data_IF_627909557877
#
_entry.id   IF_627909557877
#
_cell.length_a   1.000
_cell.length_b   1.000
_cell.length_c   1.000
_cell.angle_alpha   90.00
_cell.angle_beta   90.00
_cell.angle_gamma   90.00
#
_symmetry.space_group_name_H-M   'P 1'
#
loop_
_entity.id
_entity.type
_entity.pdbx_description
1 polymer ?
#
# COMPACT_ATOMS: atom_id res chain seq x y z
N UNK A 1 -7.85 17.23 -32.26
CA UNK A 1 -8.69 17.46 -31.65
C UNK A 1 -7.39 18.29 -30.53
N UNK A 2 -7.51 19.77 -30.48
CA UNK A 2 -6.62 20.50 -29.76
C UNK A 2 -7.22 20.51 -27.99
N UNK A 3 -5.37 19.86 -27.19
CA UNK A 3 -6.46 20.10 -25.55
C UNK A 3 -5.56 21.33 -25.17
N UNK A 4 -6.68 22.34 -24.47
CA UNK A 4 -6.27 23.96 -24.04
C UNK A 4 -5.45 23.50 -22.82
N UNK A 5 -4.89 23.52 -23.00
CA UNK A 5 -3.98 23.69 -21.43
C UNK A 5 -4.40 25.18 -20.79
N UNK A 6 -4.58 24.88 -19.67
CA UNK A 6 -4.77 25.82 -18.42
C UNK A 6 -3.30 26.36 -17.54
N UNK A 7 -3.49 27.25 -17.21
CA UNK A 7 -2.48 27.96 -16.38
C UNK A 7 -1.28 26.92 -15.88
N UNK A 8 -0.86 26.39 -16.20
CA UNK A 8 0.14 25.72 -14.50
C UNK A 8 -0.30 24.34 -15.20
N UNK A 9 -0.83 23.92 -16.00
CA UNK A 9 -0.71 22.50 -16.20
C UNK A 9 -0.16 21.75 -17.35
N UNK A 10 0.85 21.20 -17.30
CA UNK A 10 1.55 20.51 -18.43
C UNK A 10 0.41 19.40 -19.24
N UNK A 11 1.03 19.02 -20.23
CA UNK A 11 -0.02 17.81 -21.21
C UNK A 11 0.17 16.52 -20.42
N UNK A 12 1.15 16.45 -19.60
CA UNK A 12 1.27 15.20 -18.55
C UNK A 12 0.29 15.15 -17.59
N UNK A 13 -0.31 16.17 -17.34
CA UNK A 13 -1.15 16.55 -16.27
C UNK A 13 -2.50 15.89 -17.37
N UNK A 14 -2.74 16.43 -18.03
CA UNK A 14 -4.19 16.49 -18.78
C UNK A 14 -4.00 15.00 -19.18
N UNK A 15 -3.02 13.99 -19.31
CA UNK A 15 -2.67 12.75 -19.90
C UNK A 15 -3.09 11.53 -18.97
N UNK A 16 -2.30 12.10 -18.11
CA UNK A 16 -1.52 11.05 -16.55
C UNK A 16 -0.95 10.17 -17.39
N UNK A 17 0.03 10.54 -18.64
CA UNK A 17 0.99 9.81 -18.63
C UNK A 17 2.38 10.44 -18.68
N UNK A 18 2.69 10.29 -16.99
CA UNK A 18 4.54 10.80 -17.23
C UNK A 18 5.00 9.96 -17.59
N UNK A 19 6.61 10.23 -18.37
CA UNK A 19 6.99 9.23 -18.54
C UNK A 19 7.96 8.88 -17.34
N UNK A 20 8.36 7.86 -16.49
CA UNK A 20 8.97 7.92 -15.50
C UNK A 20 10.29 7.02 -15.66
N UNK A 21 11.22 7.39 -14.81
CA UNK A 21 12.72 6.75 -15.25
C UNK A 21 12.89 5.03 -14.71
N UNK A 22 13.59 4.37 -15.20
CA UNK A 22 13.78 3.33 -14.65
C UNK A 22 14.43 2.97 -13.73
N UNK A 23 14.86 4.09 -13.01
CA UNK A 23 15.38 4.07 -11.33
C UNK A 23 14.68 3.47 -10.24
N UNK A 24 14.58 2.57 -9.56
CA UNK A 24 14.18 1.57 -8.73
C UNK A 24 14.37 2.17 -6.82
N UNK A 25 13.70 3.23 -7.50
CA UNK A 25 13.76 4.17 -5.81
C UNK A 25 12.17 3.79 -5.49
N UNK A 26 11.68 2.81 -4.85
CA UNK A 26 10.43 2.87 -3.98
C UNK A 26 10.39 3.14 -3.27
N UNK A 27 8.70 3.60 -3.42
CA UNK A 27 8.02 4.71 -2.38
C UNK A 27 6.71 4.01 -1.95
N UNK A 28 6.37 4.46 -0.49
CA UNK A 28 5.66 3.71 0.04
C UNK A 28 4.14 4.84 0.45
N UNK A 29 2.65 4.66 -0.21
CA UNK A 29 1.65 5.69 -0.60
C UNK A 29 0.93 5.17 0.49
N UNK A 30 0.25 6.03 1.10
CA UNK A 30 -1.04 6.01 2.06
C UNK A 30 -2.28 6.63 1.56
N UNK A 31 -3.59 6.21 0.76
CA UNK A 31 -4.98 7.14 0.70
C UNK A 31 -5.71 7.01 1.82
N UNK A 32 -5.20 6.47 2.96
CA UNK A 32 -6.02 6.56 4.28
C UNK A 32 -7.01 5.49 4.24
N UNK A 33 -6.72 4.53 3.29
CA UNK A 33 -7.69 3.47 3.42
C UNK A 33 -6.46 2.15 3.35
N UNK A 34 -5.32 2.13 2.32
CA UNK A 34 -4.63 1.38 2.08
C UNK A 34 -3.42 2.11 1.54
N UNK A 35 -2.71 0.96 1.94
CA UNK A 35 -0.79 1.07 1.85
C UNK A 35 -0.43 0.71 0.50
N UNK A 36 0.14 1.32 -0.12
CA UNK A 36 0.92 0.88 -1.66
C UNK A 36 2.16 0.99 -1.86
N UNK A 37 2.67 0.34 -2.67
CA UNK A 37 4.16 0.20 -2.69
C UNK A 37 4.00 0.72 -4.26
N UNK A 38 4.88 1.33 -4.72
CA UNK A 38 5.06 2.54 -6.11
C UNK A 38 6.74 2.48 -6.40
N UNK A 39 6.86 2.31 -7.79
CA UNK A 39 8.53 1.71 -8.23
C UNK A 39 9.48 2.84 -8.20
N UNK A 40 8.81 4.37 -8.13
CA UNK A 40 9.22 5.55 -8.05
C UNK A 40 7.57 6.90 -7.72
N UNK A 41 8.12 7.71 -7.47
CA UNK A 41 7.59 9.09 -7.22
C UNK A 41 6.59 9.24 -8.26
N UNK A 42 7.71 8.73 -9.50
CA UNK A 42 6.73 9.85 -10.69
C UNK A 42 5.42 8.88 -10.85
N UNK A 43 5.96 7.22 -10.56
CA UNK A 43 4.64 6.05 -10.76
C UNK A 43 3.36 6.92 -9.52
N UNK A 44 3.67 6.59 -8.53
CA UNK A 44 2.68 7.55 -7.44
C UNK A 44 2.31 8.68 -7.87
N UNK A 45 2.84 9.67 -8.92
CA UNK A 45 2.13 11.02 -9.62
C UNK A 45 0.92 10.30 -10.04
N UNK A 46 1.55 9.43 -11.09
CA UNK A 46 0.96 9.35 -12.30
C UNK A 46 -0.48 8.37 -11.46
N UNK A 47 -0.34 7.37 -11.01
CA UNK A 47 -1.36 6.79 -10.08
C UNK A 47 -2.38 8.00 -9.86
N UNK A 48 -1.92 9.20 -8.81
CA UNK A 48 -2.70 10.14 -8.45
C UNK A 48 -3.32 10.77 -9.28
N UNK A 49 -2.89 11.46 -10.47
CA UNK A 49 -2.92 12.09 -11.47
C UNK A 49 -4.68 10.68 -12.12
N UNK A 50 -4.56 9.81 -12.44
CA UNK A 50 -5.37 8.73 -12.60
C UNK A 50 -6.76 8.92 -11.35
N UNK A 51 -6.42 8.82 -10.47
CA UNK A 51 -7.21 8.69 -9.23
C UNK A 51 -8.26 9.82 -8.91
N UNK A 52 -7.58 11.33 -9.37
CA UNK A 52 -8.26 12.35 -9.55
C UNK A 52 -9.36 12.41 -10.30
N UNK A 53 -9.01 11.47 -11.52
CA UNK A 53 -10.16 11.75 -12.49
C UNK A 53 -11.47 10.58 -12.20
N UNK A 54 -10.80 9.73 -11.13
CA UNK A 54 -12.66 8.75 -10.87
C UNK A 54 -12.63 9.16 -9.93
N UNK A 55 -12.54 10.60 -9.03
CA UNK A 55 -12.52 11.51 -8.08
C UNK A 55 -12.38 10.19 -6.73
N UNK A 56 -10.97 9.68 -6.88
CA UNK A 56 -10.72 8.72 -5.29
C UNK A 56 -9.30 9.43 -4.35
N UNK A 57 -9.59 8.85 -3.71
CA UNK A 57 -8.05 9.74 -3.10
C UNK A 57 -7.04 9.40 -3.08
N UNK A 58 -6.19 10.30 -3.23
CA UNK A 58 -4.78 9.99 -3.68
C UNK A 58 -3.69 9.71 -2.64
N UNK A 59 -3.05 9.47 -2.85
CA UNK A 59 -2.11 8.07 -2.22
C UNK A 59 -0.88 9.46 -1.40
N UNK A 60 -0.82 9.35 -0.75
CA UNK A 60 0.69 10.21 0.22
C UNK A 60 1.97 9.60 0.20
N UNK A 61 2.92 10.17 0.45
CA UNK A 61 4.37 8.85 0.23
C UNK A 61 4.33 9.34 1.56
N UNK A 62 4.31 8.45 2.38
CA UNK A 62 5.05 7.52 4.20
C UNK A 62 5.82 6.89 3.93
N UNK A 63 6.38 6.80 5.34
CA UNK A 63 7.27 5.82 5.69
C UNK A 63 7.27 4.56 5.19
N UNK A 64 8.73 3.99 4.46
CA UNK A 64 8.32 2.78 3.56
C UNK A 64 8.17 1.41 4.52
N UNK A 65 8.70 1.52 5.69
CA UNK A 65 8.06 0.46 6.62
C UNK A 65 6.53 0.30 7.07
N UNK A 66 5.85 1.45 6.62
CA UNK A 66 4.56 1.03 6.92
C UNK A 66 3.97 0.01 5.96
N UNK A 67 4.30 -0.24 4.56
CA UNK A 67 4.23 -0.92 3.38
C UNK A 67 5.00 -2.40 3.95
N UNK A 68 6.13 -2.30 4.83
CA UNK A 68 6.28 -3.65 4.69
C UNK A 68 5.67 -4.23 5.87
N UNK A 69 4.62 -4.20 7.07
CA UNK A 69 4.05 -4.24 7.47
C UNK A 69 3.17 -5.48 6.97
N UNK A 70 2.51 -4.73 5.66
CA UNK A 70 1.51 -5.80 5.02
C UNK A 70 1.46 -6.66 4.63
N UNK A 71 3.17 -6.96 4.31
CA UNK A 71 3.72 -7.99 3.49
C UNK A 71 3.58 -8.93 4.55
N UNK A 72 4.11 -9.00 6.22
CA UNK A 72 4.10 -9.51 7.50
C UNK A 72 2.59 -10.00 7.66
N UNK A 73 1.57 -9.34 7.39
CA UNK A 73 0.40 -9.62 7.99
C UNK A 73 -0.34 -10.97 6.77
N UNK A 74 -0.01 -11.09 5.53
CA UNK A 74 0.05 -12.43 5.07
C UNK A 74 0.91 -13.22 4.93
N UNK A 75 2.09 -13.00 5.28
CA UNK A 75 3.69 -14.06 5.58
C UNK A 75 2.91 -14.55 7.11
N UNK A 76 2.52 -14.88 7.47
CA UNK A 76 1.57 -15.89 8.51
C UNK A 76 2.55 -17.34 8.07
N UNK A 77 3.59 -17.88 7.89
CA UNK A 77 4.94 -18.67 7.63
C UNK A 77 3.89 -19.74 7.98
N UNK A 78 3.54 -20.62 7.09
CA UNK A 78 2.27 -21.65 6.93
C UNK A 78 4.09 -22.68 7.57
N UNK A 79 4.16 -22.75 8.55
CA UNK A 79 5.25 -23.57 9.49
C UNK A 79 4.55 -24.27 10.21
N UNK A 80 4.28 -26.39 10.09
CA UNK A 80 3.64 -26.66 10.81
C UNK A 80 3.71 -26.43 12.59
N UNK A 81 2.43 -26.18 13.16
CA UNK A 81 2.37 -26.36 14.22
C UNK A 81 2.66 -27.56 15.14
N UNK A 82 3.43 -27.63 15.85
CA UNK A 82 3.71 -29.14 17.02
C UNK A 82 2.12 -29.32 17.67
N UNK A 83 1.75 -30.81 17.69
CA UNK A 83 0.24 -30.40 18.10
C UNK A 83 0.68 -30.85 19.38
N UNK A 84 1.27 -30.07 20.26
CA UNK A 84 1.08 -30.23 21.84
C UNK A 84 0.19 -29.36 22.00
N UNK A 85 -0.89 -29.92 23.28
CA UNK A 85 -1.55 -29.18 23.91
C UNK A 85 -1.19 -28.28 24.93
N UNK A 86 -0.87 -27.27 24.82
CA UNK A 86 -0.40 -25.87 25.86
C UNK A 86 -1.20 -24.66 25.95
N UNK A 87 -2.61 -24.29 25.95
CA UNK A 87 -3.64 -23.27 25.72
C UNK A 87 -2.93 -21.94 26.45
N UNK A 88 -3.24 -20.88 25.00
CA UNK A 88 -2.83 -19.28 25.70
C UNK A 88 -3.76 -18.67 25.51
N UNK A 89 -4.41 -17.25 26.30
CA UNK A 89 -5.06 -16.76 26.10
C UNK A 89 -4.22 -15.54 25.02
N UNK A 90 -5.09 -15.53 24.11
CA UNK A 90 -4.78 -14.06 23.04
C UNK A 90 -5.68 -12.79 23.42
N UNK A 91 -5.29 -11.67 23.16
CA UNK A 91 -6.41 -10.46 23.06
C UNK A 91 -5.66 -9.52 21.74
N UNK A 92 -6.19 -9.03 20.84
CA UNK A 92 -6.14 -8.50 20.11
C UNK A 92 -6.83 -6.95 20.04
N UNK A 93 -7.22 -6.41 21.55
CA UNK A 93 -8.12 -5.32 21.44
C UNK A 93 -9.45 -5.71 21.28
N UNK A 94 -10.02 -6.19 20.68
CA UNK A 94 -11.49 -6.79 20.36
C UNK A 94 -12.20 -7.55 21.23
N UNK A 95 -11.34 -8.61 20.69
CA UNK A 95 -11.78 -10.27 21.04
C UNK A 95 -10.45 -10.82 22.22
N UNK A 96 -11.32 -11.69 23.02
CA UNK A 96 -10.31 -12.86 23.57
C UNK A 96 -10.39 -14.54 22.91
N UNK A 97 -9.40 -14.76 22.84
CA UNK A 97 -9.63 -16.23 22.24
C UNK A 97 -8.64 -17.32 22.98
N UNK A 98 -8.73 -18.17 23.27
CA UNK A 98 -7.84 -19.24 23.63
C UNK A 98 -7.31 -20.08 22.34
N UNK A 99 -6.17 -20.70 22.26
CA UNK A 99 -5.30 -21.12 20.94
C UNK A 99 -4.68 -22.65 22.10
N UNK A 100 -4.70 -23.70 21.27
CA UNK A 100 -4.19 -24.84 21.50
C UNK A 100 -2.45 -24.92 21.72
N UNK A 101 -1.84 -23.86 21.79
CA UNK A 101 -0.37 -23.31 22.09
C UNK A 101 -0.04 -21.95 21.59
N UNK A 102 1.14 -22.06 21.93
CA UNK A 102 1.33 -20.45 21.03
C UNK A 102 1.95 -20.26 19.73
N UNK A 103 2.10 -21.49 19.06
CA UNK A 103 2.36 -21.31 17.39
C UNK A 103 1.32 -21.41 16.44
N UNK A 104 0.21 -21.74 17.14
CA UNK A 104 -1.32 -21.84 16.22
C UNK A 104 -1.96 -19.76 16.82
#
# INVERSE_FOLDING_TARGET
MAVVLSKGQTFEDLTCNYICPDNAEPVCGFNGEEYEEFATECELKNANCLLGRIQTKAYKIVEKALCERKKQRNNCLMRPCPMILRPICAFDGKVQKVFDNQCV
#
